data_IF_809532022153
#
_entry.id   IF_809532022153
#
_cell.length_a   1.000
_cell.length_b   1.000
_cell.length_c   1.000
_cell.angle_alpha   90.00
_cell.angle_beta   90.00
_cell.angle_gamma   90.00
#
_symmetry.space_group_name_H-M   'P 1'
#
loop_
_entity.id
_entity.type
_entity.pdbx_description
1 polymer ?
#
# COMPACT_ATOMS: atom_id res chain seq x y z
N UNK A 1 -9.64 -8.04 -5.56
CA UNK A 1 -10.87 -8.17 -4.48
C UNK A 1 -10.40 -6.89 -3.93
N UNK A 2 -10.23 -5.94 -4.03
CA UNK A 2 -10.45 -4.51 -2.99
C UNK A 2 -11.43 -4.06 -2.93
N UNK A 3 -12.08 -2.89 -1.53
CA UNK A 3 -13.47 -2.37 -1.47
C UNK A 3 -13.32 -1.15 -2.86
N UNK A 4 -14.79 -1.08 -3.20
CA UNK A 4 -14.76 -0.19 -3.88
C UNK A 4 -14.08 1.05 -3.56
N UNK A 5 -13.66 1.83 -4.67
CA UNK A 5 -13.41 3.48 -4.55
C UNK A 5 -13.78 3.94 -3.67
N UNK A 6 -15.27 4.33 -3.25
CA UNK A 6 -16.62 5.27 -2.49
C UNK A 6 -16.48 4.48 -1.03
N UNK A 7 -16.46 3.13 -1.27
CA UNK A 7 -16.25 2.12 0.08
C UNK A 7 -15.00 2.27 1.13
N UNK A 8 -13.99 2.74 0.16
CA UNK A 8 -12.93 2.77 0.94
C UNK A 8 -12.65 4.43 1.07
N UNK A 9 -13.15 5.13 1.02
CA UNK A 9 -12.75 6.37 1.20
C UNK A 9 -14.06 6.44 2.55
N UNK A 10 -15.34 6.61 2.18
CA UNK A 10 -16.65 6.39 3.32
C UNK A 10 -15.56 5.69 4.50
N UNK A 11 -14.88 4.58 4.41
CA UNK A 11 -14.15 3.61 5.90
C UNK A 11 -13.20 4.55 6.45
N UNK A 12 -12.67 5.38 5.36
CA UNK A 12 -11.54 6.48 6.02
C UNK A 12 -12.19 7.74 6.49
N UNK A 13 -12.89 7.91 6.34
CA UNK A 13 -13.71 9.77 6.96
C UNK A 13 -14.88 9.13 8.11
N UNK A 14 -15.06 7.11 8.09
CA UNK A 14 -15.65 7.15 9.47
C UNK A 14 -14.40 7.21 10.35
N UNK A 15 -13.33 6.61 9.67
CA UNK A 15 -12.32 5.94 10.98
C UNK A 15 -11.81 6.96 11.20
N UNK A 16 -11.96 8.47 10.93
CA UNK A 16 -11.39 9.62 11.17
C UNK A 16 -11.78 10.29 12.20
N UNK A 17 -13.74 10.18 11.74
CA UNK A 17 -14.42 11.05 13.14
C UNK A 17 -14.26 9.63 13.94
N UNK A 18 -14.09 8.89 14.38
CA UNK A 18 -13.86 7.74 15.33
C UNK A 18 -12.99 8.10 16.22
N UNK A 19 -11.69 8.77 15.49
CA UNK A 19 -10.48 9.73 16.90
C UNK A 19 -9.54 9.25 16.09
N UNK A 20 -9.53 8.33 14.39
CA UNK A 20 -8.01 7.40 13.66
C UNK A 20 -7.55 8.46 13.33
N UNK A 21 -5.74 8.44 13.52
CA UNK A 21 -5.04 9.48 13.13
C UNK A 21 -3.98 8.88 12.22
N UNK A 22 -3.63 7.71 12.37
CA UNK A 22 -2.47 6.79 11.90
C UNK A 22 -3.26 5.58 11.07
N UNK A 23 -2.67 5.56 10.07
CA UNK A 23 -3.36 4.45 9.26
C UNK A 23 -2.12 3.21 8.74
N UNK A 24 -2.09 2.38 9.44
CA UNK A 24 -1.21 1.23 9.07
C UNK A 24 -1.60 -0.24 8.25
N UNK A 25 -1.19 -0.58 7.41
CA UNK A 25 -1.98 -1.65 6.99
C UNK A 25 -0.61 -2.89 7.51
N UNK A 26 -0.89 -3.77 7.41
CA UNK A 26 -0.47 -5.00 7.88
C UNK A 26 -0.78 -6.41 7.36
N UNK A 27 0.08 -7.18 7.35
CA UNK A 27 0.03 -8.66 7.50
C UNK A 27 0.90 -9.67 7.00
N UNK A 28 0.46 -11.14 7.56
CA UNK A 28 1.71 -12.11 7.47
C UNK A 28 1.33 -13.10 6.41
N UNK A 29 2.61 -13.52 5.17
CA UNK A 29 2.45 -14.16 4.02
C UNK A 29 1.82 -13.30 3.00
N UNK A 30 0.94 -14.49 2.59
CA UNK A 30 -0.43 -13.71 1.48
C UNK A 30 -1.04 -12.46 2.22
N UNK A 31 -1.31 -11.93 3.51
CA UNK A 31 -2.00 -10.98 3.99
C UNK A 31 -0.60 -10.04 4.02
N UNK A 32 0.01 -10.02 4.08
CA UNK A 32 1.25 -9.24 3.77
C UNK A 32 1.80 -8.57 2.35
N UNK A 33 1.19 -9.57 1.24
CA UNK A 33 1.03 -8.64 -0.20
C UNK A 33 -0.42 -7.88 0.10
N UNK A 34 -1.57 -8.67 0.60
CA UNK A 34 -2.52 -7.54 0.39
C UNK A 34 -1.92 -6.37 1.39
N UNK A 35 -1.44 -6.36 2.13
CA UNK A 35 -1.14 -5.24 3.18
C UNK A 35 -0.39 -4.04 1.99
N UNK A 36 0.48 -4.82 1.10
CA UNK A 36 1.50 -3.87 0.18
C UNK A 36 0.53 -3.54 -0.81
N UNK A 37 -0.30 -4.40 -1.56
CA UNK A 37 -1.46 -3.78 -2.25
C UNK A 37 -2.11 -2.80 -1.54
N UNK A 38 -2.58 -2.70 -0.72
CA UNK A 38 -2.99 -1.38 -0.12
C UNK A 38 -2.57 -0.69 0.24
N UNK A 39 -1.38 -0.22 -0.22
CA UNK A 39 -0.57 0.87 0.21
C UNK A 39 -0.45 1.66 -1.08
N UNK A 40 -0.38 0.53 -1.38
CA UNK A 40 -0.25 1.12 -3.41
C UNK A 40 -1.88 1.79 -4.08
N UNK A 41 -2.57 1.33 -3.63
CA UNK A 41 -4.33 1.88 -3.37
C UNK A 41 -4.25 3.34 -2.66
N UNK A 42 -3.69 3.27 -1.55
CA UNK A 42 -3.77 4.38 -1.30
C UNK A 42 -2.39 5.91 -1.42
N UNK A 43 -1.47 5.45 -2.44
CA UNK A 43 -1.03 6.15 -3.18
C UNK A 43 -1.80 7.19 -4.43
N UNK A 44 -2.45 6.05 -4.97
CA UNK A 44 -3.41 6.38 -5.95
C UNK A 44 -4.34 7.19 -5.40
N UNK A 45 -5.15 6.46 -4.30
CA UNK A 45 -5.92 7.62 -3.70
C UNK A 45 -5.41 8.91 -3.42
N UNK A 46 -4.47 9.13 -2.65
CA UNK A 46 -3.64 10.30 -2.33
C UNK A 46 -3.09 11.66 -3.26
N UNK A 47 -2.77 10.85 -4.53
CA UNK A 47 -2.71 11.47 -5.63
C UNK A 47 -4.12 12.41 -6.46
N UNK A 48 -5.01 11.41 -6.03
CA UNK A 48 -6.30 11.42 -6.70
C UNK A 48 -7.18 12.72 -5.54
N UNK A 49 -7.33 12.72 -4.52
CA UNK A 49 -8.07 13.13 -3.11
C UNK A 49 -7.06 14.53 -2.60
N UNK A 50 -6.05 14.80 -3.18
CA UNK A 50 -5.29 16.61 -2.89
C UNK A 50 -6.48 17.36 -3.01
N UNK A 51 -6.63 18.00 -1.63
CA UNK A 51 -8.01 19.24 -1.66
C UNK A 51 -9.41 18.75 -1.76
N UNK A 52 -9.66 17.43 -1.72
CA UNK A 52 -11.01 16.99 -1.98
C UNK A 52 -11.58 16.94 -0.73
N UNK A 53 -11.11 16.10 0.15
CA UNK A 53 -11.34 15.37 1.59
C UNK A 53 -10.38 15.64 2.54
N UNK A 54 -10.11 17.23 3.32
CA UNK A 54 -9.01 16.83 4.30
C UNK A 54 -9.01 15.86 5.30
N UNK A 55 -10.01 15.38 5.75
CA UNK A 55 -10.37 14.29 6.72
C UNK A 55 -9.12 12.65 5.86
N UNK A 56 -9.57 12.81 5.11
CA UNK A 56 -9.18 11.50 4.27
C UNK A 56 -7.56 11.95 4.03
N UNK A 57 -7.62 12.90 3.51
CA UNK A 57 -6.38 13.36 2.99
C UNK A 57 -5.22 13.60 4.43
N UNK A 58 -5.39 13.52 5.48
CA UNK A 58 -4.65 13.75 7.24
C UNK A 58 -3.90 12.59 7.32
N UNK A 59 -5.14 11.15 6.91
CA UNK A 59 -5.18 9.83 7.78
C UNK A 59 -3.99 9.02 6.10
N UNK A 60 -4.43 9.63 4.89
CA UNK A 60 -3.41 9.02 3.78
C UNK A 60 -1.72 9.51 3.96
N UNK A 61 -1.68 10.68 4.58
CA UNK A 61 -0.54 10.81 4.81
C UNK A 61 0.40 10.26 5.77
N UNK A 62 -0.44 10.18 7.10
CA UNK A 62 0.02 8.70 7.91
C UNK A 62 0.34 7.61 7.27
N UNK A 63 -0.07 7.12 6.21
CA UNK A 63 -0.34 5.46 5.80
C UNK A 63 1.37 4.75 6.07
N UNK A 64 1.55 3.59 6.39
CA UNK A 64 2.66 3.05 7.33
C UNK A 64 2.12 1.66 6.43
N UNK A 65 3.19 0.65 6.43
CA UNK A 65 2.64 -0.75 5.85
C UNK A 65 4.11 -1.89 6.90
N UNK A 66 3.02 -2.87 7.66
CA UNK A 66 4.65 -3.55 8.25
C UNK A 66 3.92 -5.17 7.59
N UNK A 67 5.17 -6.16 6.95
CA UNK A 67 4.89 -7.09 6.66
C UNK A 67 5.74 -8.56 7.12
N UNK A 68 5.14 -9.45 7.26
CA UNK A 68 5.91 -10.17 7.80
C UNK A 68 6.13 -11.90 7.00
N UNK A 69 7.10 -12.06 6.44
CA UNK A 69 6.94 -13.25 5.52
C UNK A 69 5.86 -13.22 3.85
N UNK A 70 5.64 -11.80 3.77
CA UNK A 70 5.31 -11.72 2.50
C UNK A 70 5.42 -11.53 1.28
N UNK A 71 4.68 -12.35 0.24
CA UNK A 71 5.55 -12.55 -1.29
C UNK A 71 5.79 -11.35 -2.11
N UNK A 72 6.71 -11.26 -2.95
CA UNK A 72 6.39 -10.00 -3.99
C UNK A 72 5.68 -9.19 -4.27
N UNK A 73 4.91 -8.41 -4.41
CA UNK A 73 4.10 -8.22 -4.53
C UNK A 73 3.80 -7.08 -5.96
N UNK A 74 4.69 -6.44 -6.65
CA UNK A 74 5.21 -5.66 -7.32
C UNK A 74 5.94 -6.58 -8.48
N UNK A 75 6.16 -6.43 -9.76
CA UNK A 75 6.88 -7.15 -10.54
C UNK A 75 8.08 -6.12 -10.54
N UNK A 76 9.20 -6.75 -11.37
CA UNK A 76 10.25 -5.68 -12.02
C UNK A 76 9.47 -5.32 -13.54
N UNK A 77 9.79 -3.82 -14.07
CA UNK A 77 9.87 -3.68 -15.80
C UNK A 77 11.03 -3.30 -16.00
N UNK A 78 11.32 -3.69 -17.56
CA UNK A 78 12.49 -2.81 -17.82
C UNK A 78 12.91 -1.89 -17.94
N UNK A 79 14.25 -1.43 -17.53
CA UNK A 79 14.81 -0.24 -17.11
C UNK A 79 14.54 0.62 -18.63
N UNK A 80 14.86 0.61 -19.43
CA UNK A 80 14.63 1.30 -21.11
C UNK A 80 13.14 1.28 -21.06
N UNK A 81 12.04 1.16 -20.06
CA UNK A 81 10.93 1.89 -20.77
C UNK A 81 10.01 2.24 -19.62
N UNK A 82 10.81 2.65 -18.33
CA UNK A 82 10.14 3.04 -16.81
C UNK A 82 9.52 3.86 -16.90
N UNK A 83 8.13 3.99 -16.38
CA UNK A 83 7.17 4.71 -16.18
C UNK A 83 7.45 5.92 -14.71
N UNK A 84 7.74 6.88 -14.69
CA UNK A 84 8.18 7.87 -13.73
C UNK A 84 6.99 8.24 -12.33
N UNK A 85 5.31 7.42 -12.69
CA UNK A 85 4.83 7.11 -11.97
C UNK A 85 4.93 6.06 -11.07
N UNK A 86 6.15 4.66 -12.01
CA UNK A 86 6.34 3.94 -11.28
C UNK A 86 7.27 4.00 -9.96
N UNK A 87 8.44 5.31 -10.47
CA UNK A 87 9.41 5.75 -9.28
C UNK A 87 8.52 6.38 -8.53
N UNK A 88 8.01 7.32 -8.76
CA UNK A 88 7.40 7.88 -7.33
C UNK A 88 6.29 6.73 -6.74
N UNK A 89 5.37 5.72 -7.06
CA UNK A 89 5.14 5.14 -6.54
C UNK A 89 6.16 3.63 -5.48
N UNK A 90 7.03 3.33 -5.89
CA UNK A 90 8.32 2.93 -5.25
C UNK A 90 8.85 3.55 -4.28
N UNK A 91 9.31 4.90 -4.48
CA UNK A 91 9.77 5.83 -3.50
C UNK A 91 8.53 6.50 -2.21
N UNK A 92 7.61 5.65 -2.64
CA UNK A 92 6.04 6.03 -1.93
C UNK A 92 6.45 5.30 -1.01
N UNK A 93 6.22 3.99 -1.29
CA UNK A 93 6.38 2.61 -0.82
C UNK A 93 7.34 2.25 0.10
N UNK A 94 8.66 2.50 -0.38
CA UNK A 94 10.11 2.23 0.14
C UNK A 94 10.30 3.31 1.63
N UNK A 95 9.72 4.57 1.17
CA UNK A 95 9.61 5.34 2.43
C UNK A 95 8.80 5.23 3.42
N UNK A 96 7.56 4.00 3.46
CA UNK A 96 6.59 3.78 4.19
C UNK A 96 6.49 2.39 4.79
N UNK A 97 7.57 1.36 3.90
CA UNK A 97 6.80 0.63 3.97
C UNK A 97 7.85 -0.63 4.34
N UNK A 98 7.57 -1.20 5.42
CA UNK A 98 8.81 -2.59 6.05
C UNK A 98 8.60 -3.88 5.74
N UNK A 99 9.16 -4.75 5.05
CA UNK A 99 9.01 -6.28 4.87
C UNK A 99 9.65 -7.20 6.17
N UNK A 100 9.40 -7.83 6.82
CA UNK A 100 10.40 -8.50 7.92
C UNK A 100 10.27 -9.88 7.44
N UNK A 101 11.73 -10.54 6.77
CA UNK A 101 12.19 -11.32 6.23
C UNK A 101 12.74 -12.12 6.86
N UNK A 102 12.30 -13.59 7.59
CA UNK A 102 12.90 -14.92 8.08
C UNK A 102 13.96 -15.47 6.80
N UNK A 103 15.55 -15.29 7.49
CA UNK A 103 16.26 -16.17 6.63
C UNK A 103 15.97 -17.01 5.90
N UNK A 104 15.54 -18.07 6.16
CA UNK A 104 15.05 -19.23 5.55
C UNK A 104 13.38 -19.39 4.95
N UNK A 105 13.23 -18.50 5.18
CA UNK A 105 11.62 -18.12 4.61
C UNK A 105 11.34 -18.33 2.82
N UNK A 106 10.73 -19.04 2.09
CA UNK A 106 11.21 -18.96 0.92
C UNK A 106 10.25 -18.42 -0.04
N UNK A 107 8.50 -17.54 1.41
CA UNK A 107 7.50 -16.92 0.79
C UNK A 107 7.90 -15.88 -0.16
N UNK A 108 9.38 -14.69 0.58
CA UNK A 108 9.41 -13.71 0.10
C UNK A 108 9.78 -13.74 -1.08
N UNK A 109 10.15 -15.09 -1.62
CA UNK A 109 10.78 -15.26 -2.89
C UNK A 109 9.92 -15.63 -4.53
N UNK A 110 8.88 -16.00 -3.84
CA UNK A 110 7.84 -15.90 -4.55
C UNK A 110 7.28 -14.76 -5.21
N UNK A 111 7.01 -14.46 -6.70
CA UNK A 111 6.63 -13.43 -7.47
C UNK A 111 4.39 -14.08 -7.03
N UNK A 112 3.69 -12.87 -6.64
CA UNK A 112 2.33 -13.35 -6.29
C UNK A 112 1.52 -12.98 -7.52
N UNK A 113 2.06 -12.70 -8.79
CA UNK A 113 1.31 -12.85 -9.76
C UNK A 113 0.69 -11.41 -9.91
N UNK A 114 0.36 -10.38 -8.82
CA UNK A 114 -0.72 -9.60 -8.77
C UNK A 114 -0.29 -8.59 -10.20
N UNK A 115 -1.02 -8.41 -11.05
CA UNK A 115 -1.07 -7.26 -11.85
C UNK A 115 -1.75 -5.91 -10.51
N UNK A 116 -1.09 -4.85 -10.97
CA UNK A 116 -1.65 -4.33 -10.09
C UNK A 116 -2.33 -2.82 -11.05
#
# INVERSE_FOLDING_TARGET
>A
YFLKKDAFISLLESAYENGVRELVFTGHSLGGMYATSAIAKAFSEFNSFSGKNEKVEKLLRTVRCVTFGAPMCFGHEDWEARDPCLDTLAHFISSRAVNYIHDNDPCPRAWSGFDV
#
